data_IF_865471779088
#
_entry.id   IF_865471779088
#
_cell.length_a   1.000
_cell.length_b   1.000
_cell.length_c   1.000
_cell.angle_alpha   90.00
_cell.angle_beta   90.00
_cell.angle_gamma   90.00
#
_symmetry.space_group_name_H-M   'P 1'
#
loop_
_entity.id
_entity.type
_entity.pdbx_description
1 polymer ?
#
# COMPACT_ATOMS: atom_id res chain seq x y z
N UNK A 1 9.72 -5.49 -38.88
CA UNK A 1 8.30 -5.48 -38.15
C UNK A 1 8.18 -5.90 -36.87
N UNK A 2 8.32 -7.56 -36.52
CA UNK A 2 7.85 -8.09 -35.50
C UNK A 2 8.84 -8.09 -34.33
N UNK A 3 10.25 -7.83 -34.44
CA UNK A 3 10.86 -7.61 -33.35
C UNK A 3 10.94 -5.39 -32.81
N UNK A 4 10.54 -5.14 -33.70
CA UNK A 4 10.25 -3.38 -33.37
C UNK A 4 8.64 -3.32 -32.52
N UNK A 5 7.91 -3.82 -32.99
CA UNK A 5 6.64 -4.29 -32.37
C UNK A 5 6.80 -4.62 -31.07
N UNK A 6 7.61 -5.69 -30.68
CA UNK A 6 7.93 -6.37 -29.47
C UNK A 6 8.86 -5.46 -28.27
N UNK A 7 9.51 -4.97 -28.94
CA UNK A 7 10.67 -4.22 -28.31
C UNK A 7 9.61 -3.06 -27.72
N UNK A 8 8.82 -2.15 -28.00
CA UNK A 8 7.84 -1.07 -27.94
C UNK A 8 7.04 -1.75 -26.79
N UNK A 9 6.57 -3.24 -27.44
CA UNK A 9 5.67 -3.52 -25.77
C UNK A 9 6.26 -3.50 -24.77
N UNK A 10 7.30 -4.64 -25.01
CA UNK A 10 8.56 -4.73 -23.24
C UNK A 10 8.35 -3.38 -22.72
N UNK A 11 8.70 -2.25 -23.53
CA UNK A 11 8.68 -0.70 -22.97
C UNK A 11 7.64 -0.28 -22.44
N UNK A 12 6.76 -0.32 -22.97
CA UNK A 12 5.63 0.18 -22.58
C UNK A 12 4.58 -0.39 -20.97
N UNK A 13 5.01 -1.83 -21.06
CA UNK A 13 4.97 -2.64 -19.49
C UNK A 13 6.04 -2.10 -18.80
N UNK A 14 7.19 -2.57 -19.09
CA UNK A 14 7.68 -1.77 -18.02
C UNK A 14 7.83 -0.39 -17.63
N UNK A 15 7.16 0.45 -18.34
CA UNK A 15 6.64 1.95 -18.25
C UNK A 15 5.67 2.13 -16.80
N UNK A 16 4.60 1.35 -17.24
CA UNK A 16 3.20 1.09 -16.68
C UNK A 16 3.47 0.12 -15.24
N UNK A 17 4.45 -1.08 -15.44
CA UNK A 17 4.34 -1.32 -14.05
C UNK A 17 5.86 -0.47 -13.12
N UNK A 18 6.43 0.20 -13.60
CA UNK A 18 7.03 0.87 -12.88
C UNK A 18 6.21 2.17 -11.98
N UNK A 19 5.66 2.82 -12.99
CA UNK A 19 4.72 3.96 -12.53
C UNK A 19 3.72 3.69 -11.45
N UNK A 20 2.81 2.32 -12.32
CA UNK A 20 1.48 1.85 -11.19
C UNK A 20 2.70 1.74 -9.69
N UNK A 21 3.73 1.03 -9.88
CA UNK A 21 3.93 0.24 -8.44
C UNK A 21 4.49 1.52 -7.71
N UNK A 22 5.36 2.12 -8.04
CA UNK A 22 5.78 3.44 -7.49
C UNK A 22 4.26 4.48 -6.91
N UNK A 23 3.52 5.13 -7.98
CA UNK A 23 2.26 5.37 -7.24
C UNK A 23 1.92 4.62 -6.20
N UNK A 24 1.62 3.69 -6.06
CA UNK A 24 0.87 2.14 -5.00
C UNK A 24 1.74 2.15 -3.81
N UNK A 25 3.38 2.36 -4.12
CA UNK A 25 4.21 2.43 -3.10
C UNK A 25 4.09 3.89 -2.74
N UNK A 26 3.76 4.90 -2.88
CA UNK A 26 3.95 6.35 -1.75
C UNK A 26 2.49 6.50 -1.28
N UNK A 27 1.42 5.68 -2.16
CA UNK A 27 0.30 5.92 -1.94
C UNK A 27 0.08 4.82 -0.04
N UNK A 28 0.83 3.79 -0.10
CA UNK A 28 0.40 2.80 1.00
C UNK A 28 1.54 3.86 2.13
N UNK A 29 2.83 4.22 1.81
CA UNK A 29 3.61 4.79 2.86
C UNK A 29 3.32 6.20 3.48
N UNK A 30 2.52 6.75 2.98
CA UNK A 30 1.59 7.77 3.52
C UNK A 30 0.76 7.72 4.20
N UNK A 31 -0.21 6.71 4.28
CA UNK A 31 -1.41 6.46 4.66
C UNK A 31 -1.16 6.00 6.77
N UNK A 32 -0.85 6.74 7.38
CA UNK A 32 -1.11 6.33 8.57
C UNK A 32 -2.13 6.87 9.24
N UNK A 33 -2.87 6.11 10.05
CA UNK A 33 -3.71 6.35 10.58
C UNK A 33 -4.09 6.14 11.89
N UNK A 34 -5.24 7.21 12.53
CA UNK A 34 -5.07 7.48 13.97
C UNK A 34 -6.12 6.71 14.73
N UNK A 35 -6.05 5.54 15.21
CA UNK A 35 -7.56 5.65 16.23
C UNK A 35 -7.67 5.89 17.29
N UNK A 36 -8.74 6.55 17.82
CA UNK A 36 -9.15 6.83 19.38
C UNK A 36 -10.08 5.87 19.76
N UNK A 37 -9.60 5.26 20.97
CA UNK A 37 -9.85 4.05 21.92
C UNK A 37 -10.76 4.76 23.42
N UNK A 38 -12.12 4.76 23.26
CA UNK A 38 -12.51 5.81 24.45
C UNK A 38 -13.30 4.73 25.28
N UNK A 39 -12.17 4.30 25.96
CA UNK A 39 -12.90 2.44 27.38
C UNK A 39 -13.75 3.54 28.40
N UNK A 40 -14.67 3.40 28.44
CA UNK A 40 -15.89 3.22 29.13
C UNK A 40 -16.05 2.40 29.98
N UNK A 41 -15.95 2.18 31.71
CA UNK A 41 -16.23 1.41 32.85
C UNK A 41 -17.25 0.28 31.94
N UNK A 42 -17.15 -1.00 31.94
CA UNK A 42 -17.92 -1.70 31.75
C UNK A 42 -18.72 -2.02 33.05
N UNK A 43 -19.92 -2.41 32.66
CA UNK A 43 -21.13 -2.64 33.94
C UNK A 43 -21.48 -1.26 34.48
N UNK A 44 -21.42 -0.19 34.44
CA UNK A 44 -22.20 0.55 35.24
C UNK A 44 -23.69 1.08 34.37
N UNK A 45 -24.76 1.79 35.18
CA UNK A 45 -25.72 2.10 35.16
C UNK A 45 -25.58 3.70 33.95
N UNK A 46 -26.81 4.46 33.48
CA UNK A 46 -26.31 4.86 32.25
C UNK A 46 -26.32 6.58 33.48
N UNK A 47 -26.57 6.58 34.99
CA UNK A 47 -26.34 7.94 35.68
C UNK A 47 -25.03 7.61 36.06
N UNK A 48 -24.55 6.56 36.48
CA UNK A 48 -23.23 6.49 36.95
C UNK A 48 -22.13 6.60 35.70
N UNK A 49 -22.44 6.21 34.53
CA UNK A 49 -21.07 6.71 33.24
C UNK A 49 -21.09 8.33 33.21
N UNK A 50 -22.11 9.28 33.69
CA UNK A 50 -21.84 10.44 33.39
C UNK A 50 -20.84 10.71 34.13
N UNK A 51 -20.32 10.48 35.77
CA UNK A 51 -19.64 10.93 36.69
C UNK A 51 -17.96 9.77 36.17
N UNK A 52 -18.05 9.13 35.62
CA UNK A 52 -16.95 8.30 35.72
C UNK A 52 -15.68 8.89 34.31
N UNK A 53 -14.66 9.46 34.81
CA UNK A 53 -13.20 9.81 33.84
C UNK A 53 -13.26 9.02 32.82
N UNK A 54 -13.48 9.47 31.68
CA UNK A 54 -12.91 8.33 30.38
C UNK A 54 -11.59 8.42 29.95
N UNK A 55 -11.07 7.19 30.05
CA UNK A 55 -9.70 7.29 29.60
C UNK A 55 -10.02 7.37 27.87
N UNK A 56 -9.62 8.67 27.42
CA UNK A 56 -9.67 8.75 26.18
C UNK A 56 -8.02 8.49 25.70
N UNK A 57 -7.46 7.13 24.89
CA UNK A 57 -6.74 6.41 24.56
C UNK A 57 -6.78 6.84 22.80
N UNK A 58 -5.58 6.95 22.45
CA UNK A 58 -4.91 6.83 21.10
C UNK A 58 -3.91 6.36 20.60
N UNK A 59 -3.78 5.37 19.35
CA UNK A 59 -2.50 5.18 18.97
C UNK A 59 -2.86 5.28 17.27
N UNK A 60 -1.15 5.39 16.93
CA UNK A 60 -1.12 5.62 15.40
C UNK A 60 -1.11 4.03 15.26
N UNK A 61 -1.48 3.24 14.26
CA UNK A 61 -1.49 2.51 13.29
C UNK A 61 -1.85 2.38 11.98
N UNK A 62 -0.85 1.34 11.41
CA UNK A 62 -0.68 1.12 9.85
C UNK A 62 -1.76 -0.38 9.49
N UNK A 63 -3.04 0.38 8.71
CA UNK A 63 -4.07 -0.40 8.40
C UNK A 63 -3.26 -1.77 7.21
N UNK A 64 -3.43 -3.11 7.25
CA UNK A 64 -3.41 -4.28 7.00
C UNK A 64 -3.32 -4.15 5.58
N UNK A 65 -4.85 -3.05 5.15
CA UNK A 65 -4.91 -2.70 3.62
C UNK A 65 -3.98 -1.93 2.98
N UNK A 66 -3.29 -0.97 3.68
CA UNK A 66 -1.90 -0.24 2.86
C UNK A 66 -0.77 -1.48 3.15
N UNK A 67 -0.28 -2.31 4.05
CA UNK A 67 0.75 -3.36 3.34
C UNK A 67 0.50 -3.81 2.46
N UNK A 68 -0.97 -4.62 2.07
CA UNK A 68 -1.36 -5.35 0.86
C UNK A 68 -1.21 -4.40 -0.08
N UNK A 69 -1.16 -3.28 -0.32
CA UNK A 69 -1.05 -2.23 -1.46
C UNK A 69 0.26 -2.02 -1.39
N UNK A 70 1.07 -1.85 -0.49
CA UNK A 70 2.33 -1.51 -0.48
C UNK A 70 2.91 -2.90 -1.52
N UNK A 71 2.57 -4.35 -0.60
CA UNK A 71 3.41 -5.33 -1.26
C UNK A 71 2.93 -5.53 -2.63
N UNK A 72 1.76 -4.96 -3.56
CA UNK A 72 1.44 -4.87 -4.95
C UNK A 72 2.32 -3.99 -5.54
N UNK A 73 2.63 -2.65 -5.32
CA UNK A 73 3.69 -1.99 -5.35
C UNK A 73 4.47 -2.36 -5.77
N UNK A 74 5.31 -2.81 -4.80
CA UNK A 74 6.81 -4.14 -4.69
C UNK A 74 6.64 -4.79 -6.11
N UNK A 75 5.89 -5.72 -6.10
CA UNK A 75 5.81 -6.76 -6.82
C UNK A 75 5.81 -6.43 -8.32
N UNK A 76 4.79 -4.64 -8.56
CA UNK A 76 4.92 -4.43 -10.04
C UNK A 76 6.21 -3.72 -10.48
N UNK A 77 7.49 -3.05 -9.07
CA UNK A 77 8.32 -2.96 -9.78
C UNK A 77 9.11 -3.61 -9.86
N UNK A 78 9.54 -4.94 -9.11
CA UNK A 78 10.08 -6.21 -9.55
C UNK A 78 9.68 -6.76 -11.16
N UNK A 79 8.12 -6.72 -11.65
CA UNK A 79 8.09 -7.24 -12.38
C UNK A 79 8.63 -6.18 -13.46
N UNK A 80 8.89 -4.70 -13.61
CA UNK A 80 9.21 -3.98 -14.05
C UNK A 80 10.85 -4.32 -14.60
N UNK A 81 11.13 -4.86 -13.29
CA UNK A 81 12.98 -4.64 -13.46
C UNK A 81 12.74 -6.24 -14.05
N UNK A 82 12.15 -7.07 -14.02
CA UNK A 82 12.40 -8.37 -14.78
C UNK A 82 11.57 -8.63 -15.97
N UNK A 83 11.47 -7.78 -16.71
CA UNK A 83 10.64 -7.24 -17.90
C UNK A 83 11.94 -6.95 -18.64
N UNK A 84 12.22 -5.34 -18.36
CA UNK A 84 13.50 -4.99 -18.75
C UNK A 84 14.85 -6.04 -18.81
N UNK A 85 15.36 -6.89 -17.47
CA UNK A 85 16.22 -7.97 -17.97
C UNK A 85 16.15 -9.05 -19.11
N UNK A 86 15.03 -9.26 -19.00
CA UNK A 86 14.47 -10.20 -19.78
C UNK A 86 14.23 -9.72 -21.56
N UNK A 87 13.97 -8.56 -22.08
CA UNK A 87 14.18 -7.59 -23.13
C UNK A 87 15.57 -7.72 -23.34
N UNK A 88 16.73 -7.88 -22.57
CA UNK A 88 17.99 -7.24 -23.01
C UNK A 88 18.59 -9.07 -23.14
N UNK A 89 18.01 -9.92 -22.61
CA UNK A 89 18.62 -11.23 -22.99
C UNK A 89 17.27 -11.88 -24.50
N UNK A 90 16.72 -11.38 -24.69
CA UNK A 90 15.98 -12.05 -25.92
C UNK A 90 16.23 -11.12 -27.26
N UNK A 91 16.80 -9.47 -26.69
CA UNK A 91 17.39 -9.06 -28.34
C UNK A 91 18.77 -9.19 -28.38
N UNK A 92 19.06 -9.73 -27.59
CA UNK A 92 21.03 -10.02 -27.62
C UNK A 92 20.51 -11.50 -28.88
#
# INVERSE_FOLDING_TARGET
MKKLLTNILFAVVDIVCFLQGSVLLAYALLHFNYKVEIAHAEGLTTVEMQNVPTAVGGYYYYSDQYINIAIIGVALIVTGVLMRNWKKNFIA
#
